data_IF_732234288775
#
_entry.id   IF_732234288775
#
_cell.length_a   1.000
_cell.length_b   1.000
_cell.length_c   1.000
_cell.angle_alpha   90.00
_cell.angle_beta   90.00
_cell.angle_gamma   90.00
#
_symmetry.space_group_name_H-M   'P 1'
#
loop_
_entity.id
_entity.type
_entity.pdbx_description
1 polymer ?
#
# COMPACT_ATOMS: atom_id res chain seq x y z
N UNK A 1 -10.48 -38.01 9.53
CA UNK A 1 -10.31 -36.53 10.12
C UNK A 1 -10.89 -36.38 11.18
N UNK A 2 -10.08 -36.28 12.21
CA UNK A 2 -11.63 -35.96 13.40
C UNK A 2 -11.04 -34.44 13.86
N UNK A 3 -11.94 -33.88 13.45
CA UNK A 3 -11.64 -32.42 13.64
C UNK A 3 -12.06 -32.08 15.36
N UNK A 4 -10.91 -31.62 16.22
CA UNK A 4 -11.03 -31.51 17.64
C UNK A 4 -12.45 -30.23 17.95
N UNK A 5 -12.51 -30.10 18.75
CA UNK A 5 -13.60 -28.77 19.00
C UNK A 5 -12.70 -27.96 19.47
N UNK A 6 -11.59 -28.16 19.65
CA UNK A 6 -9.89 -27.47 20.43
C UNK A 6 -9.75 -26.44 18.81
N UNK A 7 -9.37 -27.10 17.67
CA UNK A 7 -9.10 -26.71 16.06
C UNK A 7 -10.05 -25.77 15.60
N UNK A 8 -11.53 -26.26 16.51
CA UNK A 8 -12.33 -24.92 15.59
C UNK A 8 -12.86 -23.98 16.49
N UNK A 9 -12.75 -23.92 17.47
CA UNK A 9 -12.42 -22.87 18.88
C UNK A 9 -11.11 -21.97 18.12
N UNK A 10 -10.09 -22.48 17.99
CA UNK A 10 -8.63 -21.58 17.64
C UNK A 10 -9.16 -20.69 16.12
N UNK A 11 -9.48 -21.95 15.30
CA UNK A 11 -10.36 -21.18 14.26
C UNK A 11 -11.40 -20.09 13.70
N UNK A 12 -11.98 -20.17 15.74
CA UNK A 12 -12.52 -18.94 15.33
C UNK A 12 -11.92 -17.69 16.22
N UNK A 13 -11.10 -17.82 16.71
CA UNK A 13 -10.97 -16.97 17.35
C UNK A 13 -9.83 -16.01 16.64
N UNK A 14 -9.00 -16.86 16.19
CA UNK A 14 -8.00 -16.27 14.38
C UNK A 14 -8.92 -15.46 13.50
N UNK A 15 -9.80 -16.18 13.47
CA UNK A 15 -10.61 -15.15 12.54
C UNK A 15 -11.67 -13.83 12.60
N UNK A 16 -12.13 -14.08 14.60
CA UNK A 16 -12.57 -12.57 15.01
C UNK A 16 -11.59 -11.80 14.75
N UNK A 17 -10.31 -11.85 15.47
CA UNK A 17 -9.26 -10.95 15.31
C UNK A 17 -8.56 -10.20 14.14
N UNK A 18 -9.01 -11.11 13.08
CA UNK A 18 -8.83 -10.02 11.74
C UNK A 18 -9.76 -9.33 11.00
N UNK A 19 -11.08 -9.34 11.84
CA UNK A 19 -12.03 -8.44 11.64
C UNK A 19 -11.84 -7.39 12.53
N UNK A 20 -11.40 -6.98 13.34
CA UNK A 20 -11.15 -5.59 13.93
C UNK A 20 -9.63 -5.18 13.69
N UNK A 21 -9.36 -5.79 12.96
CA UNK A 21 -8.12 -5.19 12.09
C UNK A 21 -8.61 -3.63 11.33
N UNK A 22 -9.51 -3.91 10.07
CA UNK A 22 -9.89 -3.16 8.95
C UNK A 22 -10.01 -1.78 9.88
N UNK A 23 -10.60 -1.32 10.76
CA UNK A 23 -11.05 0.36 11.10
C UNK A 23 -9.70 0.69 11.69
N UNK A 24 -8.83 0.24 12.07
CA UNK A 24 -7.13 1.02 12.34
C UNK A 24 -6.88 1.31 11.18
N UNK A 25 -6.13 0.41 9.98
CA UNK A 25 -5.82 0.90 8.60
C UNK A 25 -6.44 2.16 7.92
N UNK A 26 -7.73 2.32 8.26
CA UNK A 26 -8.36 3.97 7.48
C UNK A 26 -7.52 5.31 8.49
N UNK A 27 -6.84 4.70 9.84
CA UNK A 27 -6.63 6.22 10.32
C UNK A 27 -4.82 6.23 10.00
N UNK A 28 -4.74 4.64 9.00
CA UNK A 28 -2.54 4.72 9.35
C UNK A 28 -1.94 5.46 8.05
N UNK A 29 -1.03 5.70 8.70
CA UNK A 29 -0.12 6.45 7.57
C UNK A 29 0.19 5.32 6.31
N UNK A 30 0.24 6.10 5.30
CA UNK A 30 0.07 5.06 4.05
C UNK A 30 1.53 4.20 4.47
N UNK A 31 2.88 4.60 5.23
CA UNK A 31 3.95 3.48 5.55
C UNK A 31 3.54 2.29 6.53
N UNK A 32 2.06 2.54 7.27
CA UNK A 32 1.90 1.69 8.33
C UNK A 32 0.81 0.71 6.93
N UNK A 33 -0.43 1.02 6.44
CA UNK A 33 -0.44 0.97 5.39
C UNK A 33 -0.12 0.14 4.40
N UNK A 34 0.67 0.27 3.87
CA UNK A 34 2.03 -0.59 3.06
C UNK A 34 2.36 -1.87 4.12
N UNK A 35 3.32 -1.73 5.09
CA UNK A 35 3.70 -2.42 6.06
C UNK A 35 2.20 -3.52 6.21
N UNK A 36 1.45 -3.15 6.78
CA UNK A 36 0.03 -4.09 6.67
C UNK A 36 -0.52 -4.85 5.25
N UNK A 37 -0.57 -4.69 4.14
CA UNK A 37 -0.62 -4.72 3.31
C UNK A 37 0.59 -5.98 2.86
N UNK A 38 1.58 -5.23 3.18
CA UNK A 38 2.76 -6.11 2.61
C UNK A 38 2.83 -7.41 3.57
N UNK A 39 2.94 -7.36 5.40
CA UNK A 39 2.69 -8.76 6.06
C UNK A 39 1.97 -9.50 5.48
N UNK A 40 0.75 -8.72 5.31
CA UNK A 40 -1.16 -9.53 5.00
C UNK A 40 -0.44 -10.93 3.83
N UNK A 41 -0.11 -10.31 2.59
CA UNK A 41 0.08 -10.65 1.41
C UNK A 41 1.23 -11.61 1.60
N UNK A 42 2.51 -11.55 2.60
CA UNK A 42 3.61 -12.10 2.72
C UNK A 42 3.18 -13.31 3.48
N UNK A 43 2.36 -13.17 4.22
CA UNK A 43 2.11 -14.21 5.19
C UNK A 43 1.09 -15.52 4.80
N UNK A 44 0.31 -15.20 3.56
CA UNK A 44 -0.11 -15.69 3.20
C UNK A 44 0.80 -16.35 1.82
N UNK A 45 1.26 -16.09 1.00
CA UNK A 45 2.24 -16.28 0.06
C UNK A 45 3.18 -17.30 0.78
N UNK A 46 4.16 -17.00 2.02
CA UNK A 46 4.92 -17.65 3.20
C UNK A 46 4.40 -18.85 3.62
N UNK A 47 3.25 -18.81 3.64
CA UNK A 47 2.28 -19.82 4.70
C UNK A 47 2.15 -21.02 3.26
N UNK A 48 1.66 -20.81 2.04
CA UNK A 48 1.38 -21.48 1.29
C UNK A 48 2.63 -22.31 0.64
N UNK A 49 3.93 -21.41 0.59
CA UNK A 49 5.28 -22.01 -0.08
C UNK A 49 6.00 -22.74 1.33
N UNK A 50 5.59 -22.63 2.20
CA UNK A 50 6.30 -23.09 4.18
C UNK A 50 5.38 -24.50 3.76
N UNK A 51 3.99 -24.69 3.47
CA UNK A 51 3.26 -25.93 3.45
C UNK A 51 3.69 -26.84 2.41
N UNK A 52 4.25 -26.45 0.96
CA UNK A 52 4.72 -26.80 0.02
C UNK A 52 5.64 -27.28 -0.11
N UNK A 53 6.89 -26.69 0.70
CA UNK A 53 8.43 -27.22 0.02
C UNK A 53 8.79 -28.18 1.35
N UNK A 54 9.44 -29.11 0.94
CA UNK A 54 9.89 -30.34 2.11
C UNK A 54 9.05 -31.36 2.57
N UNK A 55 9.00 -31.71 3.63
CA UNK A 55 8.00 -32.77 4.34
C UNK A 55 6.65 -31.87 4.73
N UNK A 56 6.27 -30.78 3.97
CA UNK A 56 4.85 -30.28 4.60
C UNK A 56 4.85 -29.57 6.07
N UNK A 57 4.21 -28.91 6.40
CA UNK A 57 3.89 -28.98 7.71
C UNK A 57 4.29 -27.30 8.10
N UNK A 58 5.03 -26.82 7.79
CA UNK A 58 5.87 -25.53 7.54
C UNK A 58 5.34 -24.50 7.59
N UNK A 59 3.85 -24.62 6.92
CA UNK A 59 3.13 -23.24 6.74
C UNK A 59 3.06 -21.98 8.34
N UNK A 60 3.03 -22.64 9.65
CA UNK A 60 3.04 -21.52 9.86
C UNK A 60 4.61 -20.63 10.23
N UNK A 61 5.38 -21.34 9.99
CA UNK A 61 6.59 -20.91 10.00
C UNK A 61 6.95 -19.67 8.71
N UNK A 62 6.53 -20.54 7.65
CA UNK A 62 6.52 -19.67 6.44
C UNK A 62 5.23 -18.73 6.50
N UNK A 63 4.58 -18.44 6.33
CA UNK A 63 3.51 -17.41 7.43
C UNK A 63 4.35 -16.34 8.36
N UNK A 64 4.78 -16.63 9.18
CA UNK A 64 5.50 -15.64 9.98
C UNK A 64 6.67 -14.72 9.73
N UNK A 65 8.00 -15.66 8.54
CA UNK A 65 8.37 -15.12 7.84
C UNK A 65 8.75 -14.22 6.74
N UNK A 66 7.42 -14.82 6.27
CA UNK A 66 6.61 -14.22 4.93
C UNK A 66 6.26 -12.56 5.11
N UNK A 67 5.48 -12.85 6.42
CA UNK A 67 4.88 -11.57 7.20
C UNK A 67 6.00 -10.69 7.09
N UNK A 68 6.76 -11.18 8.12
CA UNK A 68 7.79 -9.83 8.30
C UNK A 68 8.66 -9.61 6.71
N UNK A 69 8.88 -10.33 6.36
CA UNK A 69 9.38 -9.79 4.81
C UNK A 69 8.83 -8.85 3.98
N UNK A 70 7.32 -9.32 3.92
CA UNK A 70 6.55 -8.71 3.09
C UNK A 70 6.28 -7.34 3.95
N UNK A 71 5.83 -7.33 5.05
CA UNK A 71 5.65 -6.16 6.04
C UNK A 71 6.57 -4.80 5.61
N UNK A 72 8.04 -5.27 6.03
CA UNK A 72 9.42 -4.69 5.92
C UNK A 72 9.18 -3.93 4.44
N UNK A 73 9.23 -5.11 3.78
CA UNK A 73 9.45 -4.16 2.59
C UNK A 73 8.08 -3.27 1.77
N UNK A 74 6.82 -3.93 2.84
CA UNK A 74 6.09 -2.74 2.14
C UNK A 74 5.32 -1.38 3.21
N UNK A 75 6.55 -1.45 4.24
CA UNK A 75 6.41 -0.45 4.92
C UNK A 75 7.52 0.71 4.24
N UNK A 76 8.99 -0.21 3.92
CA UNK A 76 9.66 0.98 2.73
C UNK A 76 9.14 1.42 1.85
N UNK A 77 8.28 0.53 1.03
CA UNK A 77 7.47 1.13 -0.14
C UNK A 77 6.81 2.09 0.26
N UNK A 78 5.93 2.35 0.91
CA UNK A 78 4.41 2.92 1.66
C UNK A 78 5.48 4.62 1.74
N UNK A 79 6.71 4.61 2.50
CA UNK A 79 7.57 5.43 2.84
C UNK A 79 7.82 6.10 2.02
N UNK A 80 8.85 5.29 0.83
CA UNK A 80 9.25 6.02 -0.24
C UNK A 80 7.66 6.95 -0.97
N UNK A 81 7.01 6.58 -1.41
CA UNK A 81 5.80 6.79 -2.22
C UNK A 81 5.33 8.16 -1.74
N UNK A 82 5.48 8.56 -0.18
CA UNK A 82 5.05 9.15 0.86
C UNK A 82 5.80 10.67 0.67
N UNK A 83 7.39 10.20 -0.03
CA UNK A 83 8.17 11.56 0.18
C UNK A 83 7.82 11.66 -1.62
N UNK A 84 7.63 11.30 -2.09
CA UNK A 84 7.67 11.01 -3.73
C UNK A 84 6.35 12.08 -3.35
N UNK A 85 5.58 11.63 -2.73
CA UNK A 85 3.72 12.85 -3.15
C UNK A 85 4.47 13.92 -2.10
N UNK A 86 5.13 13.71 -1.24
CA UNK A 86 5.59 15.25 -0.41
C UNK A 86 6.20 16.36 -1.40
N UNK A 87 7.26 15.35 -2.43
CA UNK A 87 8.04 16.43 -2.95
C UNK A 87 7.37 16.97 -4.14
N UNK A 88 6.59 16.38 -4.94
CA UNK A 88 5.36 16.46 -6.10
C UNK A 88 5.14 17.82 -5.84
N UNK A 89 3.90 17.81 -4.31
CA UNK A 89 3.24 18.86 -4.28
C UNK A 89 3.94 19.89 -3.91
N UNK A 90 5.64 20.20 -3.15
CA UNK A 90 6.46 21.33 -3.02
C UNK A 90 6.37 21.66 -4.28
N UNK A 91 6.92 20.89 -5.27
CA UNK A 91 7.73 21.53 -6.47
C UNK A 91 6.21 21.76 -7.32
N UNK A 92 4.92 21.50 -7.36
CA UNK A 92 3.90 22.01 -8.01
C UNK A 92 2.43 22.40 -7.32
N UNK A 93 3.30 24.07 -6.64
CA UNK A 93 1.85 24.69 -5.32
C UNK A 93 1.01 24.37 -6.74
N UNK A 94 -0.54 24.57 -6.02
CA UNK A 94 -1.59 24.20 -6.53
C UNK A 94 -1.97 22.90 -7.19
N UNK A 95 -1.21 21.76 -7.18
CA UNK A 95 -2.22 20.39 -7.54
C UNK A 95 -2.41 20.08 -6.03
N UNK A 96 -3.28 19.22 -6.62
CA UNK A 96 -3.71 18.23 -5.49
C UNK A 96 -3.42 16.67 -5.85
N UNK A 97 -2.21 16.59 -4.65
CA UNK A 97 -1.43 15.43 -4.76
C UNK A 97 -2.09 14.28 -3.83
N UNK A 98 -2.44 12.88 -4.33
CA UNK A 98 -3.30 11.79 -3.44
C UNK A 98 -2.79 10.89 -3.85
N UNK A 99 -2.53 10.00 -2.63
CA UNK A 99 -2.47 8.93 -2.97
C UNK A 99 -3.65 7.84 -3.00
N UNK A 100 -3.04 6.79 -4.32
CA UNK A 100 -4.56 6.26 -4.54
C UNK A 100 -3.91 4.74 -4.63
N UNK A 101 -3.56 3.65 -3.79
CA UNK A 101 -3.28 2.28 -3.91
C UNK A 101 -1.75 2.24 -3.77
N UNK A 102 -1.20 1.64 -4.90
CA UNK A 102 0.00 1.71 -5.01
C UNK A 102 0.49 2.74 -6.04
N UNK A 103 -0.18 3.90 -6.58
CA UNK A 103 -0.46 5.04 -7.20
C UNK A 103 -0.06 6.45 -6.40
N UNK A 104 0.28 7.54 -6.91
CA UNK A 104 0.30 8.86 -7.06
C UNK A 104 -0.77 9.19 -8.08
N UNK A 105 -1.76 9.85 -7.09
CA UNK A 105 -2.71 10.32 -8.37
C UNK A 105 -2.14 11.64 -8.28
N UNK A 106 -2.08 12.70 -9.53
CA UNK A 106 -1.73 13.98 -9.35
C UNK A 106 -2.80 14.39 -9.95
N UNK A 107 -3.97 15.73 -9.11
CA UNK A 107 -4.64 16.21 -10.05
C UNK A 107 -4.06 17.75 -10.40
N UNK A 108 -4.23 18.26 -11.17
CA UNK A 108 -3.94 19.69 -11.97
C UNK A 108 -5.29 20.36 -12.38
N UNK A 109 -4.78 21.30 -11.75
CA UNK A 109 -6.33 22.52 -12.36
C UNK A 109 -5.51 23.64 -13.10
N UNK A 110 -6.64 24.47 -12.91
CA UNK A 110 -6.60 26.00 -13.79
C UNK A 110 -5.31 26.79 -13.24
N UNK A 111 -4.70 26.80 -12.22
CA UNK A 111 -3.73 27.73 -11.50
C UNK A 111 -2.30 26.74 -12.09
N UNK A 112 -2.57 25.19 -11.84
CA UNK A 112 -1.24 24.47 -12.47
C UNK A 112 -0.91 24.31 -14.26
N UNK A 113 -2.15 24.13 -14.48
CA UNK A 113 -2.18 23.85 -16.34
C UNK A 113 -2.99 24.69 -16.53
N UNK A 114 -2.86 25.36 -17.76
CA UNK A 114 -3.80 26.50 -18.44
C UNK A 114 -3.57 26.45 -19.91
N UNK A 115 -4.30 26.79 -20.97
CA UNK A 115 -4.33 26.91 -22.27
C UNK A 115 -4.18 28.69 -22.27
N UNK A 116 -3.77 28.89 -23.74
CA UNK A 116 -3.95 30.28 -24.30
C UNK A 116 -5.54 29.98 -24.98
N UNK A 117 -5.77 31.77 -24.65
CA UNK A 117 -7.37 32.14 -24.88
C UNK A 117 -7.43 31.35 -26.25
N UNK A 118 -8.41 30.38 -26.47
CA UNK A 118 -8.98 29.87 -27.83
C UNK A 118 -7.78 29.10 -28.30
N UNK A 119 -7.09 28.16 -27.92
CA UNK A 119 -5.86 28.17 -28.56
C UNK A 119 -5.55 27.05 -27.17
N UNK A 120 -4.85 25.48 -28.23
CA UNK A 120 -4.13 24.73 -27.82
C UNK A 120 -2.85 24.50 -27.47
N UNK A 121 -2.55 25.56 -26.96
CA UNK A 121 -1.03 26.01 -26.97
C UNK A 121 -1.37 26.17 -25.47
N UNK A 122 -0.16 25.61 -24.51
CA UNK A 122 -0.33 25.61 -23.15
C UNK A 122 0.88 26.71 -22.77
N UNK A 123 0.45 27.63 -21.73
CA UNK A 123 1.02 28.85 -21.36
C UNK A 123 2.33 28.51 -20.92
N UNK A 124 3.06 29.48 -21.32
CA UNK A 124 4.61 29.42 -20.57
C UNK A 124 4.50 28.91 -19.42
N UNK A 125 3.85 29.24 -18.47
CA UNK A 125 3.45 29.09 -17.17
C UNK A 125 3.36 27.75 -16.81
N UNK A 126 2.08 26.92 -17.32
CA UNK A 126 1.61 25.73 -18.22
C UNK A 126 3.04 24.88 -17.88
N UNK A 127 3.40 24.96 -19.08
CA UNK A 127 5.17 24.05 -19.48
C UNK A 127 6.19 24.48 -18.20
N UNK A 128 5.84 25.29 -17.79
CA UNK A 128 7.28 25.09 -16.77
C UNK A 128 7.12 24.16 -15.65
N UNK A 129 5.53 24.12 -15.42
CA UNK A 129 4.89 23.52 -14.12
C UNK A 129 4.82 22.39 -14.34
N UNK A 130 4.68 21.63 -16.17
CA UNK A 130 4.65 19.98 -16.17
C UNK A 130 6.55 19.95 -16.36
N UNK A 131 7.31 20.92 -16.84
CA UNK A 131 7.85 20.33 -16.84
C UNK A 131 9.30 20.09 -15.63
N UNK A 132 8.64 20.13 -14.80
CA UNK A 132 9.02 19.98 -12.79
C UNK A 132 8.61 18.37 -12.63
N UNK A 133 7.58 17.97 -13.55
CA UNK A 133 6.94 16.48 -12.96
C UNK A 133 7.82 15.23 -13.21
#
# INVERSE_FOLDING_TARGET
MKINKLNIAAFFIAGSLLLTSCESVQNANNTQKGAAIGTAAGAVIGGILGNNIGKGGNAPLGAVLGGVVGGVAGGVIGDKMDKQAKEIKETLPGAEVERVGEGIKVTLNENTVNFDFNSANLTTLAKTNLDKL
#
